data_IF_456833448860
#
_entry.id   IF_456833448860
#
_cell.length_a   1.000
_cell.length_b   1.000
_cell.length_c   1.000
_cell.angle_alpha   90.00
_cell.angle_beta   90.00
_cell.angle_gamma   90.00
#
_symmetry.space_group_name_H-M   'P 1'
#
loop_
_entity.id
_entity.type
_entity.pdbx_description
1 polymer ?
#
# COMPACT_ATOMS: atom_id res chain seq x y z
N UNK A 1 -12.35 -5.57 -4.28
CA UNK A 1 -11.36 -4.76 -4.90
C UNK A 1 -10.36 -4.77 -5.62
N UNK A 2 -10.62 -3.76 -6.25
CA UNK A 2 -9.66 -3.05 -7.77
C UNK A 2 -8.68 -2.84 -7.57
N UNK A 3 -7.67 -2.59 -8.51
CA UNK A 3 -6.65 -1.98 -8.62
C UNK A 3 -6.76 -0.87 -8.96
N UNK A 4 -5.82 0.09 -8.14
CA UNK A 4 -5.72 1.44 -8.26
C UNK A 4 -6.00 2.13 -9.69
N UNK A 5 -6.74 2.71 -9.60
CA UNK A 5 -7.02 3.15 -10.78
C UNK A 5 -6.29 4.47 -11.62
N UNK A 6 -6.20 4.47 -13.03
CA UNK A 6 -5.11 4.90 -14.07
C UNK A 6 -5.29 6.45 -13.44
N UNK A 7 -6.44 7.15 -13.63
CA UNK A 7 -6.89 8.42 -12.97
C UNK A 7 -6.58 8.52 -11.97
N UNK A 8 -6.45 7.84 -10.72
CA UNK A 8 -6.35 8.24 -9.36
C UNK A 8 -4.21 8.28 -9.23
N UNK A 9 -3.85 7.34 -9.80
CA UNK A 9 -2.69 6.77 -10.24
C UNK A 9 -2.20 8.35 -10.65
N UNK A 10 -2.40 8.86 -11.81
CA UNK A 10 -2.03 10.14 -12.36
C UNK A 10 -2.66 11.24 -11.02
N UNK A 11 -3.67 11.28 -10.32
CA UNK A 11 -3.81 12.27 -9.31
C UNK A 11 -2.99 12.40 -8.21
N UNK A 12 -2.29 11.18 -8.22
CA UNK A 12 -0.97 11.15 -6.71
C UNK A 12 0.09 11.19 -7.07
N UNK A 13 0.42 11.16 -8.59
CA UNK A 13 1.64 11.81 -9.36
C UNK A 13 1.43 13.41 -9.54
N UNK A 14 0.31 13.69 -10.00
CA UNK A 14 0.49 15.54 -10.10
C UNK A 14 0.37 15.89 -8.52
N UNK A 15 -0.09 15.24 -7.08
CA UNK A 15 -0.36 15.68 -6.01
C UNK A 15 0.96 15.64 -5.51
N UNK A 16 1.87 14.84 -5.56
CA UNK A 16 3.48 14.94 -5.38
C UNK A 16 4.42 15.87 -6.39
N UNK A 17 3.83 16.60 -6.88
CA UNK A 17 4.52 17.68 -8.03
C UNK A 17 4.00 18.72 -7.23
N UNK A 18 3.21 19.07 -6.44
CA UNK A 18 2.76 20.38 -5.69
C UNK A 18 3.92 21.13 -5.24
N UNK A 19 3.63 22.57 -4.70
CA UNK A 19 4.53 22.89 -3.97
C UNK A 19 4.21 22.65 -2.07
N UNK A 20 4.29 21.76 -1.32
CA UNK A 20 3.84 21.54 -0.55
C UNK A 20 5.24 21.11 0.04
N UNK A 21 5.57 21.49 1.64
CA UNK A 21 6.75 20.77 2.08
C UNK A 21 6.62 19.13 1.55
N UNK A 22 7.95 18.84 1.39
CA UNK A 22 8.36 17.01 1.00
C UNK A 22 7.36 16.31 2.09
N UNK A 23 7.58 16.60 3.52
CA UNK A 23 6.80 15.40 4.25
C UNK A 23 5.42 15.80 4.18
N UNK A 24 4.90 17.11 3.87
CA UNK A 24 3.64 16.96 3.58
C UNK A 24 2.76 16.05 2.49
N UNK A 25 3.45 17.07 1.45
CA UNK A 25 3.17 16.04 0.43
C UNK A 25 3.28 14.47 0.34
N UNK A 26 4.06 13.61 0.91
CA UNK A 26 4.33 12.44 1.30
C UNK A 26 3.59 12.28 1.95
N UNK A 27 2.91 12.53 3.11
CA UNK A 27 1.78 12.74 4.09
C UNK A 27 0.36 12.39 3.49
N UNK A 28 -0.14 13.53 2.91
CA UNK A 28 -0.99 14.07 2.33
C UNK A 28 -1.50 12.83 0.68
N UNK A 29 -0.43 12.36 0.05
CA UNK A 29 -0.52 11.52 -0.67
C UNK A 29 -0.95 10.26 -0.44
N UNK A 30 0.02 9.67 0.73
CA UNK A 30 -0.49 8.83 1.49
C UNK A 30 -1.81 8.42 2.03
N UNK A 31 -2.22 9.66 2.36
CA UNK A 31 -3.46 10.03 3.80
C UNK A 31 -5.04 9.87 2.31
N UNK A 32 -4.66 10.30 1.20
CA UNK A 32 -5.52 10.15 -0.20
C UNK A 32 -5.86 8.34 -0.76
N UNK A 33 -4.67 7.93 -0.52
CA UNK A 33 -4.19 6.61 -0.86
C UNK A 33 -5.25 5.46 0.01
N UNK A 34 -4.57 6.02 1.58
CA UNK A 34 -5.59 5.20 2.86
C UNK A 34 -6.99 5.44 2.42
N UNK A 35 -7.59 6.58 2.13
CA UNK A 35 -8.83 6.73 1.84
C UNK A 35 -9.70 6.24 0.95
N UNK A 36 -8.59 5.86 -0.06
CA UNK A 36 -9.41 5.52 -1.57
C UNK A 36 -9.78 3.59 -1.02
N UNK A 37 -8.12 3.21 -0.87
CA UNK A 37 -7.89 1.64 -0.10
C UNK A 37 -9.03 1.42 0.96
N UNK A 38 -9.22 2.40 1.94
CA UNK A 38 -10.51 2.30 2.76
C UNK A 38 -11.83 1.99 2.10
N UNK A 39 -12.33 2.86 1.07
CA UNK A 39 -13.48 2.41 0.67
C UNK A 39 -13.41 1.42 -0.37
N UNK A 40 -12.78 0.61 -0.88
CA UNK A 40 -12.15 -0.79 -1.21
C UNK A 40 -12.36 -1.93 -0.21
N UNK A 41 -12.05 -1.59 0.89
CA UNK A 41 -12.09 -2.40 1.80
C UNK A 41 -13.42 -2.79 2.13
N UNK A 42 -14.47 -1.31 2.79
CA UNK A 42 -15.62 -1.09 2.97
C UNK A 42 -16.41 -2.09 2.36
N UNK A 43 -15.79 -1.22 0.58
CA UNK A 43 -16.90 -1.38 -0.11
C UNK A 43 -17.34 -3.40 0.10
N UNK A 44 -18.24 -3.83 -0.11
CA UNK A 44 -19.08 -5.32 0.26
C UNK A 44 -18.35 -5.76 -0.70
N UNK A 45 -17.69 -5.54 -1.70
CA UNK A 45 -17.73 -6.73 -3.11
C UNK A 45 -16.06 -7.61 -3.25
N UNK A 46 -15.97 -8.02 -2.23
CA UNK A 46 -14.85 -9.76 -2.38
C UNK A 46 -15.84 -11.18 -2.25
N UNK A 47 -17.29 -11.45 -2.82
CA UNK A 47 -17.52 -12.63 -2.94
C UNK A 47 -16.79 -13.24 -4.19
N UNK A 48 -15.41 -13.98 -3.76
CA UNK A 48 -14.06 -14.27 -4.62
C UNK A 48 -14.85 -15.71 -5.53
N UNK A 49 -14.93 -15.74 -6.54
CA UNK A 49 -15.19 -16.65 -7.36
C UNK A 49 -14.46 -17.96 -7.56
N UNK A 50 -14.48 -19.20 -7.17
CA UNK A 50 -13.58 -20.31 -7.22
C UNK A 50 -12.62 -19.99 -8.04
N UNK A 51 -11.16 -19.54 -8.04
CA UNK A 51 -10.02 -19.31 -9.12
C UNK A 51 -9.63 -17.95 -9.32
N UNK A 52 -9.74 -17.07 -8.69
CA UNK A 52 -9.07 -15.68 -8.57
C UNK A 52 -8.44 -15.49 -7.60
N UNK A 53 -8.22 -16.28 -6.72
CA UNK A 53 -6.66 -15.82 -5.95
C UNK A 53 -5.72 -15.02 -6.48
N UNK A 54 -4.91 -15.84 -7.59
CA UNK A 54 -3.86 -14.67 -7.56
C UNK A 54 -4.32 -13.28 -8.21
N UNK A 55 -5.61 -13.04 -8.78
CA UNK A 55 -5.50 -11.61 -9.01
C UNK A 55 -5.81 -10.85 -7.80
N UNK A 56 -6.60 -11.19 -6.98
CA UNK A 56 -6.25 -10.73 -5.38
C UNK A 56 -5.25 -10.32 -4.98
N UNK A 57 -4.60 -11.19 -4.94
CA UNK A 57 -3.09 -10.28 -4.68
C UNK A 57 -2.10 -9.43 -5.49
N UNK A 58 -2.52 -9.79 -6.91
CA UNK A 58 -1.87 -8.69 -7.97
C UNK A 58 -2.57 -7.35 -7.26
N UNK A 59 -3.47 -7.42 -6.83
CA UNK A 59 -4.54 -5.87 -6.49
C UNK A 59 -4.00 -5.17 -4.89
N UNK A 60 -3.72 -6.49 -4.19
CA UNK A 60 -2.66 -5.78 -2.73
C UNK A 60 -1.60 -5.26 -3.48
N UNK A 61 -0.69 -5.79 -4.62
CA UNK A 61 0.72 -5.33 -4.74
C UNK A 61 0.45 -4.38 -6.06
N UNK A 62 -0.64 -4.01 -6.22
CA UNK A 62 -0.67 -2.42 -6.68
C UNK A 62 -0.68 -1.68 -6.04
N UNK A 63 -1.44 -2.07 -4.67
CA UNK A 63 -1.51 -0.97 -4.22
C UNK A 63 -0.12 -0.75 -3.01
N UNK A 64 0.43 -1.81 -2.70
CA UNK A 64 1.63 -1.55 -2.52
C UNK A 64 2.93 -0.52 -2.90
N UNK A 65 2.87 -1.09 -4.52
CA UNK A 65 3.41 -0.50 -5.73
C UNK A 65 2.91 1.60 -5.52
N UNK A 66 1.98 1.54 -5.14
CA UNK A 66 1.31 2.92 -5.35
C UNK A 66 2.32 3.35 -3.92
N UNK A 67 1.67 2.80 -2.75
CA UNK A 67 2.19 3.49 -1.42
C UNK A 67 4.20 4.07 -1.83
N UNK A 68 4.76 2.75 -2.32
CA UNK A 68 6.29 2.75 -2.14
C UNK A 68 6.40 4.00 -3.02
N UNK A 69 5.23 3.67 -4.67
CA UNK A 69 6.29 4.95 -5.52
C UNK A 69 5.83 6.92 -4.56
N UNK A 70 4.93 6.78 -3.56
CA UNK A 70 4.37 8.04 -2.50
C UNK A 70 5.44 8.41 -1.81
N UNK A 71 6.21 7.05 -1.25
CA UNK A 71 7.19 7.40 -0.34
C UNK A 71 8.40 7.82 -1.28
N UNK A 72 8.53 6.74 -2.19
CA UNK A 72 9.89 6.85 -2.88
C UNK A 72 10.07 8.45 -3.59
N UNK A 73 8.87 8.89 -4.06
CA UNK A 73 9.31 10.34 -4.48
C UNK A 73 9.74 11.22 -3.25
N UNK A 74 9.40 10.91 -2.49
CA UNK A 74 10.17 12.23 -1.71
C UNK A 74 11.24 11.98 -0.75
N UNK A 75 11.31 10.55 -0.51
CA UNK A 75 12.59 10.06 0.88
C UNK A 75 13.43 8.73 0.46
N UNK A 76 13.34 8.76 -1.07
CA UNK A 76 14.30 8.23 -1.47
C UNK A 76 15.63 8.28 -1.96
N UNK A 77 17.05 8.25 -1.52
CA UNK A 77 18.39 8.43 -2.02
C UNK A 77 17.86 9.00 -3.16
N UNK A 78 17.70 9.01 -4.26
CA UNK A 78 17.43 9.58 -5.79
C UNK A 78 16.12 10.73 -5.44
N UNK A 79 15.66 10.67 -4.88
CA UNK A 79 14.60 12.15 -4.80
C UNK A 79 15.58 13.55 -4.61
N UNK A 80 14.76 14.62 -5.03
CA UNK A 80 15.38 16.27 -4.85
C UNK A 80 15.40 16.33 -3.56
N UNK A 81 14.78 15.33 -2.51
CA UNK A 81 14.87 15.93 -0.88
C UNK A 81 15.07 14.64 -0.05
N UNK A 82 16.69 14.07 -0.36
CA UNK A 82 16.77 12.87 0.37
C UNK A 82 16.95 13.81 1.88
N UNK A 83 16.36 12.56 2.22
CA UNK A 83 16.48 12.57 4.39
C UNK A 83 16.04 11.40 4.78
N UNK A 84 17.12 10.94 6.36
CA UNK A 84 17.71 9.74 7.02
C UNK A 84 16.07 9.74 7.96
N UNK A 85 14.87 8.63 7.00
CA UNK A 85 14.10 8.19 7.25
C UNK A 85 13.03 9.13 7.59
N UNK A 86 11.85 8.78 8.13
CA UNK A 86 10.34 9.37 7.62
C UNK A 86 9.75 10.42 9.26
N UNK A 87 9.12 11.58 8.49
CA UNK A 87 8.32 12.32 9.80
C UNK A 87 7.40 11.30 10.15
N UNK A 88 7.33 11.64 11.30
CA UNK A 88 6.13 11.32 12.36
C UNK A 88 5.32 10.69 11.26
N UNK A 89 4.52 11.78 10.63
CA UNK A 89 2.83 12.30 10.18
C UNK A 89 3.00 10.75 8.87
N UNK A 90 4.31 10.54 8.41
CA UNK A 90 4.39 9.68 7.51
C UNK A 90 4.39 8.07 7.84
N UNK A 91 5.23 8.13 8.61
CA UNK A 91 5.23 6.81 9.66
C UNK A 91 4.06 6.02 10.55
N UNK A 92 2.90 7.55 10.64
CA UNK A 92 1.68 6.83 11.26
C UNK A 92 0.52 6.09 9.80
N UNK A 93 0.70 7.26 8.70
CA UNK A 93 0.27 7.23 8.01
C UNK A 93 0.33 5.73 7.15
N UNK A 94 1.54 5.22 6.82
CA UNK A 94 1.95 4.10 6.93
C UNK A 94 1.52 2.77 7.15
N UNK A 95 1.85 3.13 8.71
CA UNK A 95 0.95 2.22 9.73
C UNK A 95 -0.18 1.96 9.69
N UNK A 96 -1.12 2.95 9.27
CA UNK A 96 -2.15 2.96 8.99
C UNK A 96 -2.60 2.00 7.81
N UNK A 97 -2.27 1.94 6.76
CA UNK A 97 -2.10 1.81 5.12
C UNK A 97 -1.99 0.05 5.13
N UNK A 98 -1.04 -0.12 5.96
CA UNK A 98 -0.48 -1.41 6.37
C UNK A 98 -1.67 -2.24 7.12
N UNK A 99 -2.32 -1.91 7.81
CA UNK A 99 -3.49 -2.06 8.50
C UNK A 99 -4.80 -2.23 7.37
N UNK A 100 -4.95 -1.54 6.96
CA UNK A 100 -5.57 -1.80 5.45
C UNK A 100 -5.20 -3.02 4.73
N UNK A 101 -4.32 -3.02 4.00
CA UNK A 101 -3.94 -4.26 3.22
C UNK A 101 -3.76 -5.55 3.65
N UNK A 102 -3.43 -5.58 5.64
CA UNK A 102 -3.84 -6.71 6.24
C UNK A 102 -5.23 -6.95 6.02
N UNK A 103 -6.04 -6.19 6.65
CA UNK A 103 -7.28 -6.82 6.72
C UNK A 103 -7.83 -7.12 4.81
N UNK A 104 -7.42 -6.60 4.03
CA UNK A 104 -7.81 -7.13 2.64
C UNK A 104 -6.93 -8.84 2.66
N UNK A 105 -5.44 -9.07 2.78
CA UNK A 105 -5.02 -10.26 2.24
C UNK A 105 -5.37 -11.43 3.82
N UNK A 106 -5.79 -10.65 4.90
CA UNK A 106 -6.36 -11.45 5.80
C UNK A 106 -8.01 -12.25 5.06
N UNK A 107 -8.47 -10.96 4.96
CA UNK A 107 -9.96 -11.57 3.99
C UNK A 107 -9.56 -12.74 2.53
N UNK A 108 -8.61 -12.76 1.99
CA UNK A 108 -7.97 -13.44 0.83
C UNK A 108 -7.83 -14.86 1.55
N UNK A 109 -7.63 -14.91 3.13
CA UNK A 109 -6.73 -16.29 3.22
C UNK A 109 -8.20 -17.62 3.17
N UNK A 110 -9.51 -17.13 2.85
CA UNK A 110 -10.43 -17.44 3.09
C UNK A 110 -10.49 -18.60 1.36
N UNK A 111 -9.85 -18.23 0.23
CA UNK A 111 -9.85 -18.45 -1.17
C UNK A 111 -8.74 -19.22 -1.37
N UNK A 112 -7.73 -19.26 -1.25
CA UNK A 112 -6.39 -20.06 -1.71
C UNK A 112 -6.27 -21.36 -1.03
N UNK A 113 -5.70 -22.24 -1.70
CA UNK A 113 -5.26 -23.47 -1.45
C UNK A 113 -4.21 -23.51 -0.49
N UNK A 114 -3.81 -24.27 0.45
CA UNK A 114 -2.88 -24.43 1.63
C UNK A 114 -1.39 -24.02 1.05
N UNK A 115 -0.67 -22.85 0.89
CA UNK A 115 0.21 -22.11 0.49
C UNK A 115 0.65 -20.96 1.38
N UNK A 116 2.36 -21.00 1.96
CA UNK A 116 2.71 -20.07 2.80
C UNK A 116 2.62 -19.12 1.55
N UNK A 117 2.62 -17.79 2.35
CA UNK A 117 3.21 -16.50 1.47
C UNK A 117 3.80 -15.49 2.40
N UNK A 118 4.21 -14.76 2.10
CA UNK A 118 4.55 -13.38 2.54
C UNK A 118 4.62 -12.33 1.91
N UNK A 119 3.75 -11.16 1.91
CA UNK A 119 4.36 -9.98 1.36
C UNK A 119 4.88 -8.87 2.46
N UNK A 120 5.95 -8.79 1.84
CA UNK A 120 7.44 -7.88 2.11
C UNK A 120 6.91 -6.62 1.30
N UNK A 121 6.77 -5.38 1.52
CA UNK A 121 7.15 -4.07 1.43
C UNK A 121 8.60 -3.54 2.35
N UNK A 122 9.77 -3.58 1.09
CA UNK A 122 10.85 -3.03 1.38
C UNK A 122 11.08 -1.30 1.30
N UNK A 123 11.42 -0.42 1.96
CA UNK A 123 11.84 0.69 1.40
C UNK A 123 13.29 1.56 1.51
N UNK A 124 13.25 1.99 0.87
CA UNK A 124 14.80 2.79 1.00
C UNK A 124 15.79 2.44 2.60
N UNK A 125 14.65 2.92 3.38
CA UNK A 125 15.65 3.67 4.83
C UNK A 125 15.58 1.98 5.79
N UNK A 126 15.35 0.78 5.07
CA UNK A 126 15.35 -0.72 5.74
C UNK A 126 14.40 -1.16 6.44
N UNK A 127 13.19 -0.28 6.31
CA UNK A 127 11.89 -0.55 6.76
C UNK A 127 11.10 -2.14 5.95
N UNK A 128 10.97 -2.81 6.36
CA UNK A 128 10.22 -3.81 5.90
C UNK A 128 9.00 -4.23 6.36
N UNK A 129 7.92 -3.73 5.96
CA UNK A 129 6.64 -4.71 6.28
C UNK A 129 6.62 -5.77 5.66
N UNK A 130 6.92 -7.51 6.25
CA UNK A 130 6.18 -8.49 6.22
C UNK A 130 5.13 -8.69 6.64
N UNK A 131 4.00 -9.18 5.47
CA UNK A 131 3.06 -10.05 6.03
C UNK A 131 2.81 -11.41 5.79
N UNK A 132 3.08 -12.13 6.77
CA UNK A 132 3.48 -13.59 6.44
C UNK A 132 2.56 -14.52 6.84
N UNK A 133 2.06 -15.42 6.31
CA UNK A 133 1.85 -16.47 7.17
C UNK A 133 2.09 -17.98 7.38
N UNK A 134 2.06 -18.61 8.42
CA UNK A 134 2.02 -20.12 8.50
C UNK A 134 1.20 -21.10 9.38
N UNK A 135 1.10 -21.73 8.23
CA UNK A 135 -0.47 -22.87 8.95
C UNK A 135 0.29 -23.57 10.01
N UNK A 136 0.23 -22.97 10.78
CA UNK A 136 0.23 -24.13 12.11
C UNK A 136 -1.14 -25.30 12.11
N UNK A 137 -0.08 -26.39 12.18
CA UNK A 137 -0.68 -27.23 11.35
C UNK A 137 -1.43 -27.86 12.97
#
# INVERSE_FOLDING_TARGET
>A
MEHPNEKFRDQIKEHLKSDEPPDARAENALRLIAEELRSEVHAEQLQPEEGQGQDAFSVVDSWASLVSFAVGSVYAPQSPFPRPGWSRGVSEMLSHIVELLSQCLKRLRGLSAPTSWAIVVTFPWGLSLEVSWSLER
#
